data_IF_676948248452
#
_entry.id   IF_676948248452
#
_cell.length_a   1.000
_cell.length_b   1.000
_cell.length_c   1.000
_cell.angle_alpha   90.00
_cell.angle_beta   90.00
_cell.angle_gamma   90.00
#
_symmetry.space_group_name_H-M   'P 1'
#
loop_
_entity.id
_entity.type
_entity.pdbx_description
1 polymer ?
#
# COMPACT_ATOMS: atom_id res chain seq x y z
N UNK A 1 -18.24 -6.10 3.90
CA UNK A 1 -18.67 -5.73 5.23
C UNK A 1 -17.11 -4.87 5.49
N UNK A 2 -17.21 -3.59 6.07
CA UNK A 2 -16.64 -2.64 6.36
C UNK A 2 -15.53 -3.12 7.13
N UNK A 3 -13.65 -3.01 6.31
CA UNK A 3 -12.72 -3.57 7.28
C UNK A 3 -12.65 -1.91 8.53
N UNK A 4 -12.60 -2.44 9.65
CA UNK A 4 -12.19 -1.15 10.83
C UNK A 4 -10.84 -0.87 10.72
N UNK A 5 -9.82 -1.47 10.06
CA UNK A 5 -8.45 -0.75 9.90
C UNK A 5 -8.71 -0.11 8.48
N UNK A 6 -8.98 -0.38 7.03
CA UNK A 6 -8.81 0.77 6.61
C UNK A 6 -10.06 0.62 5.91
N UNK A 7 -11.20 0.80 6.68
CA UNK A 7 -12.31 1.36 6.38
C UNK A 7 -12.62 1.14 4.94
N UNK A 8 -12.52 0.75 4.19
CA UNK A 8 -12.52 0.09 2.80
C UNK A 8 -13.80 -1.47 2.53
N UNK A 9 -14.32 -1.21 1.86
CA UNK A 9 -15.19 -2.42 1.59
C UNK A 9 -14.15 -3.36 0.46
N UNK A 10 -13.72 -4.54 0.35
CA UNK A 10 -13.43 -5.72 -0.32
C UNK A 10 -14.17 -6.33 -0.85
N UNK A 11 -14.49 -6.91 -1.84
CA UNK A 11 -15.22 -7.88 -2.69
C UNK A 11 -14.36 -8.97 -2.56
N UNK A 12 -14.74 -10.67 -2.41
CA UNK A 12 -13.81 -11.47 -2.32
C UNK A 12 -11.99 -11.52 -1.71
N UNK A 13 -12.41 -11.18 -0.07
CA UNK A 13 -11.12 -11.06 0.75
C UNK A 13 -11.31 -11.80 1.94
N UNK A 14 -10.67 -12.49 2.15
CA UNK A 14 -10.50 -13.25 4.15
C UNK A 14 -11.00 -12.37 4.63
N UNK A 15 -11.54 -12.89 5.68
CA UNK A 15 -11.52 -11.58 7.22
C UNK A 15 -11.21 -12.24 8.31
N UNK A 16 -11.07 -11.33 9.55
CA UNK A 16 -11.19 -11.71 10.90
C UNK A 16 -12.19 -10.69 11.60
N UNK A 17 -12.86 -12.05 11.95
CA UNK A 17 -14.28 -11.00 12.84
C UNK A 17 -13.33 -11.52 14.46
N UNK A 18 -13.83 -10.13 15.42
CA UNK A 18 -13.35 -9.93 16.65
C UNK A 18 -14.49 -10.03 17.41
N UNK A 19 -14.99 -10.93 18.38
CA UNK A 19 -16.44 -11.25 18.52
C UNK A 19 -16.54 -10.58 19.97
N UNK A 20 -15.45 -10.42 20.43
CA UNK A 20 -15.81 -9.15 21.83
C UNK A 20 -15.85 -7.51 20.93
N UNK A 21 -15.39 -7.69 20.05
CA UNK A 21 -15.21 -6.06 19.63
C UNK A 21 -16.48 -5.82 18.60
N UNK A 22 -17.32 -6.98 17.87
CA UNK A 22 -18.19 -6.87 17.20
C UNK A 22 -17.63 -6.27 15.77
N UNK A 23 -16.35 -6.40 15.43
CA UNK A 23 -15.33 -6.01 14.19
C UNK A 23 -15.07 -6.53 13.36
N UNK A 24 -14.57 -6.47 12.00
CA UNK A 24 -14.30 -6.97 11.03
C UNK A 24 -13.25 -6.48 10.35
N UNK A 25 -12.13 -7.34 9.97
CA UNK A 25 -10.70 -7.04 9.32
C UNK A 25 -10.37 -7.78 8.16
N UNK A 26 -9.99 -7.41 7.04
CA UNK A 26 -9.22 -8.02 6.56
C UNK A 26 -8.29 -8.64 6.58
N UNK A 27 -8.06 -9.93 6.61
CA UNK A 27 -7.08 -10.90 7.04
C UNK A 27 -5.54 -9.55 6.76
N UNK A 28 -5.36 -9.32 5.44
CA UNK A 28 -4.21 -9.09 4.81
C UNK A 28 -4.18 -7.49 5.61
N UNK A 29 -5.17 -6.92 6.04
CA UNK A 29 -4.83 -5.38 6.91
C UNK A 29 -4.16 -5.77 7.87
N UNK A 30 -4.56 -7.52 8.71
CA UNK A 30 -4.32 -7.57 10.36
C UNK A 30 -2.65 -8.64 9.80
N UNK A 31 -2.58 -8.99 8.77
CA UNK A 31 -1.01 -9.62 8.70
C UNK A 31 -0.04 -8.64 7.88
N UNK A 32 -0.50 -7.38 8.13
CA UNK A 32 0.25 -6.33 7.08
C UNK A 32 1.44 -5.94 8.21
N UNK A 33 2.92 -6.42 7.62
CA UNK A 33 3.75 -5.58 8.20
C UNK A 33 4.03 -4.41 8.80
N UNK A 34 4.27 -4.05 10.14
CA UNK A 34 4.91 -2.40 10.69
C UNK A 34 5.57 -1.69 9.89
N UNK A 35 6.69 -2.24 8.82
CA UNK A 35 7.63 -1.93 8.14
C UNK A 35 7.49 -2.69 7.10
N UNK A 36 7.40 -1.40 5.92
CA UNK A 36 8.18 -2.19 4.27
C UNK A 36 8.77 -1.43 4.03
N UNK A 37 10.27 -2.44 3.71
CA UNK A 37 11.22 -1.71 2.28
C UNK A 37 11.20 -1.97 0.82
N UNK A 38 11.26 -1.17 0.34
CA UNK A 38 11.16 -1.17 -1.57
C UNK A 38 12.73 -1.09 -1.92
N UNK A 39 13.40 -1.80 -2.38
CA UNK A 39 14.95 -2.23 -2.85
C UNK A 39 15.24 -0.87 -3.88
N UNK A 40 14.20 -0.23 -4.59
CA UNK A 40 14.49 0.50 -5.60
C UNK A 40 14.80 2.10 -5.46
N UNK A 41 16.35 2.27 -5.23
CA UNK A 41 16.99 3.76 -5.04
C UNK A 41 16.33 4.69 -4.20
N UNK A 42 16.90 4.95 -2.78
CA UNK A 42 16.75 4.85 -1.63
C UNK A 42 16.01 4.12 -1.12
N UNK A 43 16.20 3.60 0.32
CA UNK A 43 15.65 3.00 1.04
C UNK A 43 14.45 3.64 1.99
N UNK A 44 13.08 3.58 0.97
CA UNK A 44 11.76 4.28 1.16
C UNK A 44 11.58 3.29 1.81
N UNK A 45 11.48 3.47 3.61
CA UNK A 45 10.94 2.87 4.60
C UNK A 45 9.27 3.34 4.66
N UNK A 46 8.20 2.54 4.66
CA UNK A 46 6.95 3.06 5.19
C UNK A 46 6.64 2.25 5.86
N UNK A 47 5.92 3.05 6.78
CA UNK A 47 5.45 2.78 8.53
C UNK A 47 3.97 2.41 8.52
N UNK A 48 3.38 1.76 9.17
CA UNK A 48 1.87 1.98 9.31
C UNK A 48 1.82 2.88 9.97
N UNK A 49 1.06 3.46 9.60
CA UNK A 49 0.44 4.69 10.46
C UNK A 49 -1.04 5.44 10.21
N UNK A 50 -1.79 5.65 11.31
CA UNK A 50 -3.22 5.84 11.13
C UNK A 50 -3.93 7.20 10.59
N UNK A 51 -3.98 7.55 9.55
CA UNK A 51 -4.11 8.83 8.85
C UNK A 51 -5.88 8.88 9.49
N UNK A 52 -5.56 9.93 10.21
CA UNK A 52 -6.36 11.04 10.72
C UNK A 52 -7.30 11.99 9.95
N UNK A 53 -6.40 12.22 8.86
CA UNK A 53 -6.69 13.61 8.05
C UNK A 53 -7.53 13.35 6.74
N UNK A 54 -8.32 13.35 6.62
CA UNK A 54 -9.41 13.21 5.09
C UNK A 54 -8.80 13.75 3.98
N UNK A 55 -7.75 14.90 3.87
CA UNK A 55 -7.01 14.85 2.85
C UNK A 55 -6.63 14.21 1.84
N UNK A 56 -5.65 12.85 2.34
CA UNK A 56 -4.53 12.64 2.06
C UNK A 56 -5.23 11.52 0.52
N UNK A 57 -3.86 11.37 -0.38
CA UNK A 57 -4.89 10.76 -1.58
C UNK A 57 -3.63 9.33 -1.46
N UNK A 58 -3.96 8.06 -2.08
CA UNK A 58 -3.05 7.11 -2.20
C UNK A 58 -2.17 7.24 -3.68
N UNK A 59 -0.96 7.42 -3.21
CA UNK A 59 0.38 7.55 -4.87
C UNK A 59 -0.72 6.77 -6.03
N UNK A 60 -0.93 5.48 -5.58
CA UNK A 60 -0.62 4.00 -6.34
C UNK A 60 -1.93 4.52 -7.16
N UNK A 61 -3.26 4.42 -7.01
CA UNK A 61 -4.82 4.41 -6.92
C UNK A 61 -5.33 5.69 -7.04
N UNK A 62 -4.61 6.85 -6.51
CA UNK A 62 -5.20 8.38 -6.28
C UNK A 62 -6.70 8.29 -5.68
N UNK A 63 -6.57 7.18 -5.09
CA UNK A 63 -8.10 7.47 -4.26
C UNK A 63 -7.73 8.14 -2.56
N UNK A 64 -8.62 8.41 -2.01
CA UNK A 64 -8.75 9.23 -0.41
C UNK A 64 -8.75 8.11 0.30
N UNK A 65 -7.88 8.06 1.51
CA UNK A 65 -7.03 7.23 2.45
C UNK A 65 -7.79 7.21 3.49
N UNK A 66 -8.10 6.61 4.16
CA UNK A 66 -8.56 6.58 5.24
C UNK A 66 -8.21 5.25 6.40
N UNK A 67 -8.33 5.87 7.46
CA UNK A 67 -7.96 4.35 8.76
C UNK A 67 -6.14 4.28 8.15
N UNK A 68 -6.23 2.45 8.15
CA UNK A 68 -4.46 2.68 8.43
C UNK A 68 -4.05 2.46 7.27
N UNK A 69 -2.75 3.27 7.14
CA UNK A 69 -2.19 3.55 5.74
C UNK A 69 -0.48 3.32 5.55
N UNK A 70 0.26 3.12 4.62
CA UNK A 70 1.88 3.22 4.90
C UNK A 70 2.04 4.73 4.45
N UNK A 71 2.89 4.87 5.41
CA UNK A 71 3.43 6.74 5.12
C UNK A 71 4.85 6.41 5.13
N UNK A 72 5.29 7.23 4.17
CA UNK A 72 6.79 7.17 4.18
C UNK A 72 7.07 8.91 4.60
N UNK A 73 7.92 9.04 5.37
CA UNK A 73 8.47 10.00 6.01
C UNK A 73 9.43 10.96 5.07
N UNK A 74 9.94 10.04 4.11
CA UNK A 74 11.28 10.68 3.23
C UNK A 74 10.89 11.69 2.20
N UNK A 75 9.76 10.95 1.70
CA UNK A 75 8.66 11.53 0.53
C UNK A 75 7.81 11.80 0.97
N UNK A 76 6.64 11.95 1.77
CA UNK A 76 5.84 12.57 2.47
C UNK A 76 4.91 12.20 1.48
N UNK A 77 4.40 10.57 1.48
CA UNK A 77 4.00 9.98 0.63
C UNK A 77 3.04 8.69 1.35
N UNK A 78 1.43 8.87 0.76
CA UNK A 78 0.88 7.87 1.74
C UNK A 78 0.22 7.20 0.58
N UNK A 79 0.10 5.57 1.01
CA UNK A 79 -0.64 4.68 0.36
C UNK A 79 -1.41 3.38 0.88
N UNK A 80 -2.32 3.28 0.44
CA UNK A 80 -3.56 2.01 0.66
C UNK A 80 -2.48 0.88 1.03
N UNK A 81 -3.08 0.16 2.24
CA UNK A 81 -2.02 -1.37 2.17
C UNK A 81 -2.01 -2.16 0.88
N UNK A 82 -3.71 -2.69 0.51
CA UNK A 82 -3.75 -3.27 -0.56
C UNK A 82 -3.05 -3.19 -1.69
N UNK A 83 -2.76 -1.19 -1.92
CA UNK A 83 -1.84 -1.05 -3.06
C UNK A 83 -0.23 -1.24 -2.73
N UNK A 84 0.02 -1.09 -1.23
CA UNK A 84 1.38 -1.19 -0.85
C UNK A 84 1.59 -2.82 -1.47
N UNK A 85 0.67 -3.78 -0.80
CA UNK A 85 0.81 -4.93 -0.89
C UNK A 85 0.66 -5.80 -2.86
N UNK A 86 0.05 -4.77 -3.77
CA UNK A 86 0.01 -5.17 -4.80
C UNK A 86 1.20 -4.76 -6.11
N UNK A 87 1.81 -3.55 -5.25
CA UNK A 87 2.97 -2.47 -5.83
C UNK A 87 4.03 -3.18 -4.83
N UNK A 88 4.01 -4.23 -3.93
CA UNK A 88 5.54 -5.27 -3.67
C UNK A 88 5.42 -6.19 -5.28
N UNK A 89 6.30 -5.83 -6.10
CA UNK A 89 6.67 -6.60 -7.30
C UNK A 89 7.16 -7.98 -6.66
N UNK A 90 6.47 -9.12 -6.32
CA UNK A 90 6.76 -10.23 -6.65
C UNK A 90 6.83 -10.86 -7.92
N UNK A 91 8.73 -10.42 -8.26
CA UNK A 91 9.12 -10.70 -9.53
C UNK A 91 8.02 -10.88 -10.77
N UNK A 92 7.85 -9.55 -11.58
CA UNK A 92 7.35 -9.80 -12.76
C UNK A 92 7.85 -10.89 -13.72
N UNK A 93 8.16 -12.38 -13.87
CA UNK A 93 8.40 -13.44 -14.31
C UNK A 93 7.99 -13.93 -15.81
N UNK A 94 8.49 -12.45 -16.52
CA UNK A 94 7.42 -12.36 -18.32
C UNK A 94 8.68 -11.86 -19.02
N UNK A 95 9.62 -13.11 -19.34
CA UNK A 95 10.51 -12.86 -20.21
C UNK A 95 10.04 -12.58 -21.62
N UNK A 96 9.50 -12.00 -22.12
CA UNK A 96 9.08 -11.73 -23.59
C UNK A 96 8.85 -10.32 -23.98
N UNK A 97 10.13 -9.75 -24.24
CA UNK A 97 10.65 -8.45 -24.83
C UNK A 97 11.85 -7.85 -24.83
N UNK A 98 12.19 -8.01 -23.25
CA UNK A 98 13.43 -7.17 -23.35
C UNK A 98 14.12 -8.47 -22.60
N UNK A 99 15.70 -8.54 -22.06
CA UNK A 99 16.59 -9.46 -21.33
C UNK A 99 16.81 -9.31 -19.92
N UNK A 100 16.21 -8.62 -19.95
CA UNK A 100 15.37 -7.95 -18.40
C UNK A 100 14.34 -8.25 -17.98
N UNK A 101 13.83 -8.42 -16.13
CA UNK A 101 12.32 -8.09 -16.16
C UNK A 101 12.33 -6.44 -15.86
N UNK A 102 11.31 -5.99 -16.69
CA UNK A 102 10.41 -5.10 -16.40
C UNK A 102 9.74 -4.37 -15.22
N UNK A 103 10.05 -3.71 -14.37
CA UNK A 103 9.23 -3.49 -13.15
C UNK A 103 8.38 -2.09 -13.99
N UNK A 104 6.89 -1.90 -13.54
CA UNK A 104 6.39 -1.06 -13.49
C UNK A 104 5.92 -0.23 -12.82
N UNK A 105 6.28 0.80 -12.97
CA UNK A 105 6.33 2.37 -12.09
C UNK A 105 5.30 3.15 -12.16
N UNK A 106 4.20 3.15 -10.92
CA UNK A 106 3.55 4.10 -11.10
C UNK A 106 4.64 5.35 -11.28
N UNK A 107 4.16 6.34 -11.78
CA UNK A 107 4.28 7.95 -12.03
C UNK A 107 4.79 8.45 -10.59
N UNK A 108 5.89 8.37 -9.81
CA UNK A 108 6.61 9.02 -8.21
C UNK A 108 6.36 10.36 -8.27
N UNK A 109 6.15 10.79 -7.38
CA UNK A 109 5.44 12.32 -6.85
C UNK A 109 7.15 12.97 -6.73
N UNK A 110 7.98 12.04 -6.19
CA UNK A 110 9.36 11.99 -5.71
C UNK A 110 10.61 11.87 -6.76
N UNK A 111 10.19 11.52 -8.11
CA UNK A 111 11.29 12.06 -8.99
C UNK A 111 11.01 12.93 -9.73
N UNK A 112 11.97 14.11 -9.29
CA UNK A 112 11.84 15.41 -9.89
C UNK A 112 13.44 14.69 -11.25
N UNK A 113 12.95 13.60 -11.88
CA UNK A 113 13.24 13.34 -13.33
C UNK A 113 13.38 14.71 -14.34
N UNK A 114 13.90 15.84 -14.21
CA UNK A 114 14.31 16.59 -15.34
C UNK A 114 15.51 15.91 -16.18
N UNK A 115 15.19 14.97 -17.24
CA UNK A 115 15.58 15.27 -18.17
C UNK A 115 15.33 15.86 -19.79
#
# INVERSE_FOLDING_TARGET
MDCDLCTSQKVDSDYYFCAECDRNYHKECVESPLDISYPYHVQQSFQLYFSHKRSEHCITCRKKLWGMVYYSALCDIFMHIHCAQATIPFLIDHPKKHDHTLTLFPRQACLACNV
#
